data_IF_695042335147
#
_entry.id   IF_695042335147
#
_cell.length_a   1.000
_cell.length_b   1.000
_cell.length_c   1.000
_cell.angle_alpha   90.00
_cell.angle_beta   90.00
_cell.angle_gamma   90.00
#
_symmetry.space_group_name_H-M   'P 1'
#
loop_
_entity.id
_entity.type
_entity.pdbx_description
1 polymer ?
#
# COMPACT_ATOMS: atom_id res chain seq x y z
N UNK A 1 -11.90 -5.54 -0.93
CA UNK A 1 -10.87 -6.85 -0.84
C UNK A 1 -10.12 -6.41 0.81
N UNK A 2 -9.52 -4.97 0.74
CA UNK A 2 -9.15 -4.59 1.92
C UNK A 2 -9.78 -4.05 2.90
N UNK A 3 -11.10 -3.75 2.84
CA UNK A 3 -11.97 -3.67 4.22
C UNK A 3 -11.92 -5.12 5.12
N UNK A 4 -11.70 -5.79 4.64
CA UNK A 4 -11.91 -7.76 5.42
C UNK A 4 -11.01 -7.64 6.16
N UNK A 5 -9.75 -7.14 5.45
CA UNK A 5 -8.16 -7.40 6.13
C UNK A 5 -8.34 -5.90 7.58
N UNK A 6 -9.44 -5.34 7.37
CA UNK A 6 -9.15 -4.07 8.29
C UNK A 6 -9.77 -4.19 9.63
N UNK A 7 -11.04 -5.21 9.89
CA UNK A 7 -12.04 -5.85 10.99
C UNK A 7 -11.13 -5.89 11.82
N UNK A 8 -9.91 -6.51 12.43
CA UNK A 8 -9.62 -6.32 13.53
C UNK A 8 -9.11 -5.02 14.04
N UNK A 9 -8.64 -4.51 13.00
CA UNK A 9 -7.80 -3.17 13.69
C UNK A 9 -10.16 -2.04 13.77
N UNK A 10 -10.84 -2.61 12.96
CA UNK A 10 -11.86 -1.71 13.10
C UNK A 10 -12.78 -2.35 14.77
N UNK A 11 -12.60 -3.03 14.87
CA UNK A 11 -13.07 -4.13 16.24
C UNK A 11 -12.42 -3.20 17.52
N UNK A 12 -11.19 -3.50 17.31
CA UNK A 12 -10.49 -2.72 18.43
C UNK A 12 -10.83 -1.25 18.40
N UNK A 13 -10.52 -0.79 17.55
CA UNK A 13 -10.96 0.90 17.01
C UNK A 13 -12.39 1.18 18.13
N UNK A 14 -13.19 0.27 17.31
CA UNK A 14 -14.50 0.21 18.00
C UNK A 14 -14.98 0.25 19.53
N UNK A 15 -14.50 -1.12 20.05
CA UNK A 15 -14.11 -1.54 20.99
C UNK A 15 -13.50 -0.08 22.22
N UNK A 16 -12.37 0.38 21.53
CA UNK A 16 -12.06 1.16 22.54
C UNK A 16 -12.65 2.65 22.60
N UNK A 17 -13.15 3.10 21.35
CA UNK A 17 -14.21 4.21 21.50
C UNK A 17 -15.59 3.71 22.81
N UNK A 18 -15.93 2.78 22.44
CA UNK A 18 -16.96 1.87 23.13
C UNK A 18 -17.02 2.02 24.83
N UNK A 19 -15.27 1.41 25.20
CA UNK A 19 -15.12 1.64 26.36
C UNK A 19 -14.67 3.55 26.92
N UNK A 20 -14.11 4.62 25.78
CA UNK A 20 -13.96 5.88 26.34
C UNK A 20 -15.33 6.42 26.48
N UNK A 21 -16.52 6.19 25.28
CA UNK A 21 -17.81 6.57 25.58
C UNK A 21 -18.74 5.96 27.34
N UNK A 22 -18.11 5.01 27.88
CA UNK A 22 -18.69 4.18 29.24
C UNK A 22 -18.24 5.01 30.23
N UNK A 23 -16.79 5.56 30.09
CA UNK A 23 -15.78 6.23 31.32
C UNK A 23 -16.55 7.91 31.27
N UNK A 24 -17.49 8.02 30.09
CA UNK A 24 -17.62 9.44 29.87
C UNK A 24 -16.09 10.44 29.32
N UNK A 25 -15.23 9.75 28.68
CA UNK A 25 -13.86 10.31 28.45
C UNK A 25 -14.26 11.03 27.29
N UNK A 26 -14.52 12.05 26.96
CA UNK A 26 -14.56 12.65 25.79
C UNK A 26 -13.44 12.85 24.84
N UNK A 27 -12.28 12.93 25.86
CA UNK A 27 -11.16 13.25 25.01
C UNK A 27 -11.06 12.22 23.88
N UNK A 28 -10.86 11.07 25.23
CA UNK A 28 -10.53 9.62 24.73
C UNK A 28 -11.82 9.28 23.45
N UNK A 29 -12.58 9.49 23.50
CA UNK A 29 -13.71 8.93 22.21
C UNK A 29 -13.59 9.94 21.22
N UNK A 30 -13.09 11.06 21.28
CA UNK A 30 -12.81 11.93 19.87
C UNK A 30 -11.83 11.13 19.61
N UNK A 31 -10.75 11.11 20.36
CA UNK A 31 -9.55 10.76 19.73
C UNK A 31 -9.41 9.03 18.97
N UNK A 32 -10.24 8.16 19.63
CA UNK A 32 -10.89 7.01 19.33
C UNK A 32 -11.73 6.68 17.98
N UNK A 33 -12.89 8.44 17.95
CA UNK A 33 -13.54 8.30 16.83
C UNK A 33 -12.62 8.50 15.74
N UNK A 34 -11.61 9.19 15.64
CA UNK A 34 -10.69 9.95 14.57
C UNK A 34 -10.16 8.51 14.22
N UNK A 35 -9.39 7.83 15.17
CA UNK A 35 -8.47 6.77 14.70
C UNK A 35 -9.58 5.48 13.61
N UNK A 36 -10.60 5.43 14.03
CA UNK A 36 -11.91 4.55 13.38
C UNK A 36 -11.86 4.90 12.18
N UNK A 37 -12.21 6.18 12.22
CA UNK A 37 -12.19 7.25 10.15
C UNK A 37 -10.82 6.54 9.88
N UNK A 38 -10.09 7.21 10.55
CA UNK A 38 -8.57 6.80 9.82
C UNK A 38 -8.35 5.68 9.23
N UNK A 39 -8.69 4.39 10.36
CA UNK A 39 -8.55 3.18 10.14
C UNK A 39 -9.45 2.89 8.56
N UNK A 40 -10.75 3.11 8.53
CA UNK A 40 -11.35 3.03 7.23
C UNK A 40 -11.00 4.28 6.26
N UNK A 41 -10.36 5.09 6.33
CA UNK A 41 -10.34 5.89 4.92
C UNK A 41 -8.43 5.64 4.66
N UNK A 42 -7.98 4.51 5.51
CA UNK A 42 -6.61 4.11 5.10
C UNK A 42 -6.55 2.58 4.02
N UNK A 43 -7.75 1.59 4.62
CA UNK A 43 -8.51 0.89 4.08
C UNK A 43 -8.97 0.67 3.34
N UNK A 44 -9.63 2.13 2.48
CA UNK A 44 -10.63 2.49 1.71
C UNK A 44 -10.09 1.48 0.27
N UNK A 45 -10.80 1.08 -0.42
CA UNK A 45 -10.36 0.32 -1.82
C UNK A 45 -11.61 1.34 -2.45
N UNK A 46 -11.14 1.82 -3.57
CA UNK A 46 -12.38 2.88 -4.41
C UNK A 46 -12.11 1.67 -5.13
N UNK A 47 -13.51 1.55 -6.26
CA UNK A 47 -14.03 1.21 -7.82
C UNK A 47 -13.13 1.91 -8.56
N UNK A 48 -11.95 1.23 -9.13
CA UNK A 48 -11.39 1.98 -10.64
C UNK A 48 -12.08 1.94 -11.79
N UNK A 49 -12.00 2.83 -12.98
CA UNK A 49 -12.45 1.97 -14.72
C UNK A 49 -10.99 2.33 -15.39
N UNK A 50 -10.36 1.03 -15.67
CA UNK A 50 -9.18 1.15 -16.36
C UNK A 50 -10.00 2.24 -17.80
N UNK A 51 -8.69 2.28 -18.84
CA UNK A 51 -8.97 2.88 -20.28
C UNK A 51 -9.39 1.70 -21.21
N UNK A 52 -9.95 1.98 -21.73
CA UNK A 52 -10.59 1.07 -22.80
C UNK A 52 -9.26 0.62 -23.78
N UNK A 53 -8.17 1.28 -23.75
CA UNK A 53 -6.75 0.48 -24.36
C UNK A 53 -6.56 -0.64 -24.12
N UNK A 54 -6.75 -2.22 -24.20
CA UNK A 54 -6.10 -2.92 -24.05
C UNK A 54 -4.36 -2.95 -24.01
N UNK A 55 -3.93 -2.13 -24.72
CA UNK A 55 -2.24 -2.09 -24.52
C UNK A 55 -1.70 -0.87 -23.62
N UNK A 56 -2.91 -0.18 -22.96
CA UNK A 56 -2.30 0.77 -22.09
C UNK A 56 -1.56 0.13 -20.98
N UNK A 57 -0.60 0.64 -20.54
CA UNK A 57 -0.07 0.52 -19.01
C UNK A 57 -0.52 1.19 -18.07
N UNK A 58 -1.42 0.83 -16.94
CA UNK A 58 -1.83 1.85 -15.92
C UNK A 58 -1.37 1.73 -14.27
N UNK A 59 -1.50 2.71 -13.89
CA UNK A 59 -0.74 2.71 -12.19
C UNK A 59 -1.20 2.20 -11.62
N UNK A 60 -0.12 0.81 -11.31
CA UNK A 60 -0.47 0.08 -9.86
C UNK A 60 -1.07 0.30 -8.79
N UNK A 61 -0.34 1.80 -8.21
CA UNK A 61 -1.04 2.17 -7.07
C UNK A 61 -1.10 4.13 -7.09
N UNK A 62 -2.02 4.66 -5.99
CA UNK A 62 -1.51 5.98 -5.49
C UNK A 62 -0.05 6.22 -5.12
N UNK A 63 -0.39 7.37 -5.29
CA UNK A 63 0.55 8.36 -4.80
C UNK A 63 1.51 8.87 -6.03
N UNK A 64 2.85 9.34 -5.24
CA UNK A 64 3.56 10.20 -6.35
C UNK A 64 4.22 9.49 -6.88
N UNK A 65 5.10 10.09 -7.76
CA UNK A 65 6.11 9.11 -9.12
C UNK A 65 7.26 9.96 -8.26
N UNK A 66 8.21 9.26 -7.76
CA UNK A 66 9.27 9.84 -7.00
C UNK A 66 10.75 9.80 -7.64
N UNK A 67 10.67 8.82 -8.37
CA UNK A 67 11.70 8.40 -9.66
C UNK A 67 11.56 8.04 -10.99
N UNK A 68 11.60 7.71 -11.81
CA UNK A 68 11.56 7.45 -13.54
C UNK A 68 13.11 7.13 -13.79
N UNK A 69 14.05 6.06 -13.89
CA UNK A 69 15.55 6.18 -13.90
C UNK A 69 15.47 4.49 -14.64
N UNK A 70 16.88 4.13 -14.93
CA UNK A 70 17.44 2.79 -14.93
C UNK A 70 17.58 1.80 -13.66
N UNK A 71 17.23 0.27 -13.78
CA UNK A 71 18.24 -0.05 -12.77
C UNK A 71 18.08 -1.66 -13.25
N UNK A 72 18.72 -1.96 -12.55
CA UNK A 72 19.42 -3.72 -12.58
C UNK A 72 18.52 -4.50 -11.72
N UNK A 73 17.90 -5.57 -12.50
CA UNK A 73 16.96 -6.54 -11.33
C UNK A 73 17.74 -7.05 -10.27
N UNK A 74 17.74 -6.98 -9.24
CA UNK A 74 18.11 -7.76 -8.10
C UNK A 74 17.49 -9.12 -7.63
N UNK A 75 16.48 -9.32 -8.38
CA UNK A 75 15.77 -10.31 -7.34
C UNK A 75 15.66 -11.80 -8.86
N UNK A 76 15.31 -11.41 -10.30
CA UNK A 76 15.61 -12.62 -10.99
C UNK A 76 16.34 -12.71 -12.05
N UNK A 77 17.68 -11.68 -12.16
CA UNK A 77 18.62 -11.39 -13.03
C UNK A 77 18.26 -11.26 -14.57
N UNK A 78 16.95 -10.46 -14.68
CA UNK A 78 16.53 -9.74 -16.04
C UNK A 78 17.47 -9.04 -16.48
N UNK A 79 18.35 -8.63 -16.18
CA UNK A 79 19.46 -7.50 -16.56
C UNK A 79 18.94 -5.58 -15.77
N UNK A 80 18.77 -4.89 -16.79
CA UNK A 80 18.78 -3.39 -16.80
C UNK A 80 17.30 -3.24 -17.45
N UNK A 81 16.44 -2.62 -16.85
CA UNK A 81 15.19 -1.90 -16.59
C UNK A 81 14.86 -1.10 -16.46
N UNK A 82 13.68 0.11 -17.16
CA UNK A 82 13.41 1.01 -16.86
C UNK A 82 12.43 0.58 -15.39
N UNK A 83 12.74 1.44 -14.97
CA UNK A 83 12.19 1.67 -13.31
C UNK A 83 11.07 2.84 -13.01
N UNK A 84 10.02 2.67 -12.69
CA UNK A 84 9.15 3.92 -12.17
C UNK A 84 8.83 3.94 -10.19
N UNK A 85 9.20 4.45 -9.71
CA UNK A 85 8.81 4.52 -8.00
C UNK A 85 7.97 5.09 -8.03
N UNK A 86 6.85 4.41 -7.36
CA UNK A 86 5.73 5.47 -6.69
C UNK A 86 5.71 4.99 -5.09
N UNK A 87 5.66 6.25 -4.52
CA UNK A 87 5.33 6.69 -2.98
C UNK A 87 3.73 6.84 -2.35
N UNK A 88 3.44 6.07 -1.67
CA UNK A 88 2.07 5.91 -1.25
C UNK A 88 2.41 6.53 0.26
N UNK A 89 1.76 7.84 0.22
CA UNK A 89 1.44 8.52 1.92
C UNK A 89 0.59 7.86 2.33
N UNK A 90 0.17 8.17 3.56
CA UNK A 90 -0.71 7.50 4.39
C UNK A 90 -1.96 8.12 4.13
N UNK A 91 -2.42 9.03 3.54
CA UNK A 91 -4.05 9.76 3.04
C UNK A 91 -3.52 8.79 1.66
N UNK A 92 -3.48 7.85 0.96
CA UNK A 92 -3.19 7.28 -0.34
C UNK A 92 -4.00 6.05 -0.17
N UNK A 93 -4.35 5.10 -1.39
CA UNK A 93 -5.22 4.23 -1.05
C UNK A 93 -4.30 3.30 -1.04
N UNK A 94 -3.60 2.14 -0.04
CA UNK A 94 -3.09 1.25 0.56
C UNK A 94 -3.25 0.09 -0.34
N UNK A 95 -3.48 -0.15 -2.04
CA UNK A 95 -3.85 -1.17 -2.61
C UNK A 95 -3.59 -1.30 -4.14
N UNK A 96 -2.52 -2.05 -3.49
CA UNK A 96 -1.45 -2.37 -5.29
C UNK A 96 -2.41 -3.13 -6.02
N UNK A 97 -2.45 -2.72 -7.65
CA UNK A 97 -3.14 -3.25 -8.31
C UNK A 97 -1.74 -3.98 -9.69
N UNK A 98 -2.74 -5.02 -10.16
CA UNK A 98 -1.35 -4.93 -11.44
C UNK A 98 -1.92 -3.83 -12.56
N UNK A 99 -0.91 -3.67 -13.23
CA UNK A 99 -0.73 -2.31 -13.76
C UNK A 99 -1.18 -2.55 -15.68
N UNK A 100 -1.34 -4.19 -15.69
CA UNK A 100 -2.07 -4.71 -16.86
C UNK A 100 -2.23 -5.98 -16.73
N UNK A 101 -3.13 -6.62 -17.65
CA UNK A 101 -3.59 -7.79 -17.52
C UNK A 101 -2.27 -8.90 -17.58
N UNK A 102 -1.76 -9.76 -16.76
CA UNK A 102 -0.50 -10.49 -16.47
C UNK A 102 -1.02 -11.59 -15.82
N UNK A 103 -0.25 -12.98 -15.92
CA UNK A 103 -0.06 -13.84 -15.09
C UNK A 103 0.81 -13.67 -14.63
N UNK A 104 1.12 -14.11 -12.64
CA UNK A 104 2.00 -13.96 -12.15
C UNK A 104 3.27 -15.24 -12.74
N UNK A 105 4.33 -15.00 -12.98
CA UNK A 105 5.43 -16.01 -13.25
C UNK A 105 6.29 -16.44 -12.03
N UNK A 106 6.52 -15.25 -11.43
CA UNK A 106 7.81 -15.84 -10.24
C UNK A 106 7.19 -14.93 -9.10
N UNK A 107 7.65 -15.20 -8.15
CA UNK A 107 7.68 -14.22 -7.19
C UNK A 107 8.65 -14.31 -5.58
N UNK A 108 9.45 -13.07 -5.42
CA UNK A 108 10.46 -13.17 -4.55
C UNK A 108 10.28 -12.28 -3.29
N UNK A 109 10.40 -12.58 -2.35
CA UNK A 109 10.50 -11.64 -0.51
C UNK A 109 11.94 -11.74 -0.19
N UNK A 110 11.85 -10.72 -0.18
CA UNK A 110 13.38 -10.14 0.42
C UNK A 110 13.15 -9.47 2.21
N UNK A 111 13.74 -9.85 3.43
CA UNK A 111 13.70 -9.39 4.41
C UNK A 111 14.43 -8.05 4.48
N UNK A 112 14.13 -7.19 5.39
CA UNK A 112 14.50 -5.94 5.07
C UNK A 112 14.57 -5.15 7.04
N UNK A 113 15.04 -3.97 6.61
CA UNK A 113 15.53 -3.11 7.85
C UNK A 113 14.09 -2.18 8.70
N UNK A 114 13.03 -1.88 7.90
CA UNK A 114 12.03 -1.04 7.90
C UNK A 114 12.63 0.31 8.40
N UNK A 115 13.50 1.03 7.57
CA UNK A 115 13.71 2.39 6.94
C UNK A 115 12.72 2.91 6.77
N UNK A 116 12.60 4.17 6.87
CA UNK A 116 11.63 5.19 6.24
C UNK A 116 11.46 5.15 4.86
N UNK A 117 10.29 5.10 4.18
CA UNK A 117 10.35 4.92 2.79
C UNK A 117 10.52 6.03 1.85
N UNK A 118 11.46 7.22 2.60
CA UNK A 118 11.60 7.95 1.65
C UNK A 118 13.42 8.12 1.32
N UNK A 119 13.82 6.38 2.22
CA UNK A 119 15.28 6.79 2.58
C UNK A 119 15.85 6.20 0.71
N UNK A 120 17.07 6.98 0.17
CA UNK A 120 17.60 6.66 -0.71
C UNK A 120 17.24 5.09 -1.22
N UNK A 121 17.44 4.23 -0.17
CA UNK A 121 18.04 3.30 -0.56
C UNK A 121 16.56 1.67 0.29
N UNK A 122 15.76 2.86 -0.06
CA UNK A 122 14.46 1.88 0.01
C UNK A 122 14.86 0.54 -0.27
N UNK A 123 14.12 0.76 -1.23
CA UNK A 123 13.96 -0.32 -2.36
C UNK A 123 14.78 -1.57 -2.25
N UNK A 124 15.66 -1.48 -1.62
CA UNK A 124 17.52 -2.55 -1.34
C UNK A 124 16.99 -3.01 -0.31
N UNK A 125 16.76 -2.33 1.10
CA UNK A 125 17.30 -2.19 2.15
C UNK A 125 16.33 -2.84 2.74
N UNK A 126 14.55 -2.37 2.74
CA UNK A 126 13.44 -2.36 3.51
C UNK A 126 13.04 -3.79 2.79
N UNK A 127 12.21 -4.49 3.53
CA UNK A 127 10.90 -5.36 3.46
C UNK A 127 10.25 -5.45 2.38
N UNK A 128 10.62 -6.05 1.32
CA UNK A 128 9.41 -6.36 -0.17
C UNK A 128 9.55 -7.54 -0.25
N UNK A 129 8.38 -7.47 -1.62
CA UNK A 129 7.94 -8.23 -2.42
C UNK A 129 7.78 -8.12 -3.37
N UNK A 130 8.74 -8.90 -4.41
CA UNK A 130 8.37 -8.46 -5.82
C UNK A 130 8.15 -9.90 -6.79
N UNK A 131 7.10 -9.48 -7.75
CA UNK A 131 6.29 -10.16 -8.53
C UNK A 131 6.68 -10.13 -10.09
N UNK A 132 7.20 -11.00 -10.24
CA UNK A 132 7.18 -10.93 -12.12
C UNK A 132 5.89 -11.39 -12.98
N UNK A 133 5.71 -10.52 -13.49
CA UNK A 133 4.61 -10.75 -14.22
C UNK A 133 4.97 -10.96 -15.57
N UNK A 134 3.83 -11.62 -16.41
CA UNK A 134 4.07 -12.27 -17.90
C UNK A 134 2.33 -12.20 -18.35
#
# INVERSE_FOLDING_TARGET
>A
MALREARPFLIGAAVLLGVCLWLGWVVGSILAGLLLIGILLFFRDPTRTPPANPLALVSPADGKVICVDESEDPCFGLGKFRRVGIFLSVLDVHVNRSPFTATIEKTHYSAGEFLDARHLEVDLRNENQTWLLR
#
